data_IF_748536675905
#
_entry.id   IF_748536675905
#
_cell.length_a   1.000
_cell.length_b   1.000
_cell.length_c   1.000
_cell.angle_alpha   90.00
_cell.angle_beta   90.00
_cell.angle_gamma   90.00
#
_symmetry.space_group_name_H-M   'P 1'
#
loop_
_entity.id
_entity.type
_entity.pdbx_description
1 polymer ?
#
# COMPACT_ATOMS: atom_id res chain seq x y z
N UNK A 1 -12.74 1.46 -30.57
CA UNK A 1 -12.69 2.80 -30.29
C UNK A 1 -13.88 3.17 -29.23
N UNK A 2 -13.83 3.07 -28.06
CA UNK A 2 -15.00 3.31 -27.24
C UNK A 2 -15.20 5.12 -27.63
N UNK A 3 -16.62 5.18 -27.42
CA UNK A 3 -16.84 6.65 -27.48
C UNK A 3 -17.53 6.77 -26.41
N UNK A 4 -16.45 7.57 -25.56
CA UNK A 4 -17.26 7.43 -23.86
C UNK A 4 -18.76 8.78 -24.12
N UNK A 5 -19.89 8.34 -23.69
CA UNK A 5 -20.94 9.63 -23.87
C UNK A 5 -20.48 10.67 -22.55
N UNK A 6 -20.08 11.30 -23.41
CA UNK A 6 -19.90 13.05 -22.64
C UNK A 6 -20.46 12.73 -21.33
N UNK A 7 -20.30 13.29 -20.10
CA UNK A 7 -20.88 13.07 -18.75
C UNK A 7 -21.81 14.59 -19.09
N UNK A 8 -23.57 14.15 -18.33
CA UNK A 8 -24.11 15.53 -18.74
C UNK A 8 -23.90 16.63 -17.69
N UNK A 9 -24.22 17.67 -18.35
CA UNK A 9 -23.71 18.80 -18.06
C UNK A 9 -23.60 19.33 -17.01
N UNK A 10 -22.82 19.31 -16.15
CA UNK A 10 -23.10 19.98 -14.28
C UNK A 10 -22.83 18.82 -13.98
N UNK A 11 -22.83 17.69 -13.80
CA UNK A 11 -22.60 16.01 -13.33
C UNK A 11 -21.38 16.43 -12.24
N UNK A 12 -20.39 16.68 -12.86
CA UNK A 12 -18.92 16.70 -12.07
C UNK A 12 -19.25 18.47 -11.07
N UNK A 13 -19.76 19.24 -11.20
CA UNK A 13 -20.38 20.28 -10.49
C UNK A 13 -21.00 19.14 -8.94
N UNK A 14 -22.31 19.23 -9.43
CA UNK A 14 -22.94 18.05 -8.43
C UNK A 14 -22.17 17.04 -7.43
N UNK A 15 -20.62 16.35 -8.10
CA UNK A 15 -20.09 15.62 -7.77
C UNK A 15 -19.03 16.33 -6.89
N UNK A 16 -18.06 17.43 -7.28
CA UNK A 16 -17.78 18.27 -6.30
C UNK A 16 -18.46 19.08 -5.07
N UNK A 17 -19.50 19.34 -5.21
CA UNK A 17 -20.06 19.86 -4.15
C UNK A 17 -21.05 19.03 -3.15
N UNK A 18 -21.06 17.52 -3.57
CA UNK A 18 -21.26 17.18 -2.98
C UNK A 18 -19.98 16.31 -1.72
N UNK A 19 -18.74 16.43 -2.83
CA UNK A 19 -17.42 15.96 -1.77
C UNK A 19 -17.42 17.33 -0.36
N UNK A 20 -17.30 18.64 -1.41
CA UNK A 20 -16.75 19.54 -0.14
C UNK A 20 -18.17 19.82 0.64
N UNK A 21 -19.42 19.04 0.63
CA UNK A 21 -20.19 19.30 1.87
C UNK A 21 -20.16 17.82 2.83
N UNK A 22 -19.48 17.01 2.71
CA UNK A 22 -19.30 15.52 3.04
C UNK A 22 -18.06 15.75 3.50
N UNK A 23 -16.90 16.21 4.03
CA UNK A 23 -15.52 16.42 3.70
C UNK A 23 -15.35 16.14 5.20
N UNK A 24 -15.76 16.42 6.00
CA UNK A 24 -15.99 16.38 7.26
C UNK A 24 -16.60 14.51 7.76
N UNK A 25 -17.25 14.12 7.33
CA UNK A 25 -17.45 12.57 7.16
C UNK A 25 -16.47 11.38 6.85
N UNK A 26 -15.20 12.20 5.92
CA UNK A 26 -14.79 11.36 4.90
C UNK A 26 -13.49 11.61 5.76
N UNK A 27 -12.95 12.95 6.52
CA UNK A 27 -12.05 12.87 7.51
C UNK A 27 -12.03 11.65 8.49
N UNK A 28 -13.72 11.67 8.98
CA UNK A 28 -13.70 11.16 10.34
C UNK A 28 -13.89 8.84 10.14
N UNK A 29 -14.13 9.44 8.98
CA UNK A 29 -13.59 7.47 8.31
C UNK A 29 -12.45 7.42 7.88
N UNK A 30 -11.43 8.04 7.79
CA UNK A 30 -10.27 8.16 7.36
C UNK A 30 -9.52 7.98 9.00
N UNK A 31 -10.13 9.09 10.07
CA UNK A 31 -9.66 9.10 11.35
C UNK A 31 -9.93 7.30 11.70
N UNK A 32 -10.66 7.12 11.62
CA UNK A 32 -11.50 5.63 12.08
C UNK A 32 -10.18 4.58 11.19
N UNK A 33 -9.81 4.71 9.91
CA UNK A 33 -8.77 3.91 9.60
C UNK A 33 -7.46 4.01 9.76
N UNK A 34 -7.35 5.42 10.33
CA UNK A 34 -5.75 5.64 11.01
C UNK A 34 -5.88 5.09 12.33
N UNK A 35 -6.81 4.91 13.05
CA UNK A 35 -6.98 4.22 14.46
C UNK A 35 -6.73 2.81 14.34
N UNK A 36 -7.21 1.96 13.15
CA UNK A 36 -6.73 0.67 13.10
C UNK A 36 -4.71 0.48 13.23
N UNK A 37 -4.25 -0.12 13.80
CA UNK A 37 -2.62 -0.28 14.00
C UNK A 37 -2.66 -1.96 12.92
N UNK A 38 -2.75 -1.67 11.73
CA UNK A 38 -3.02 -2.45 10.60
C UNK A 38 -1.06 -2.35 10.17
N UNK A 39 -0.40 -2.95 11.19
CA UNK A 39 1.33 -2.95 10.64
C UNK A 39 1.48 -4.47 10.57
N UNK A 40 1.95 -4.19 9.36
CA UNK A 40 2.16 -5.78 8.55
C UNK A 40 3.61 -6.52 8.60
N UNK A 41 4.62 -5.84 9.30
CA UNK A 41 6.10 -5.51 9.43
C UNK A 41 6.46 -6.37 10.69
N UNK A 42 5.93 -5.68 12.23
CA UNK A 42 5.80 -6.08 13.17
C UNK A 42 4.87 -7.87 13.35
N UNK A 43 6.30 -8.95 13.67
CA UNK A 43 5.46 -10.70 13.62
C UNK A 43 4.59 -10.32 15.43
N UNK A 44 3.74 -9.47 15.23
CA UNK A 44 2.87 -9.80 16.89
C UNK A 44 1.93 -9.97 16.39
N UNK A 45 0.88 -11.01 16.78
CA UNK A 45 -0.46 -11.52 16.70
C UNK A 45 -1.17 -10.41 16.70
N UNK A 46 -1.07 -9.92 17.73
CA UNK A 46 -2.58 -8.71 17.86
C UNK A 46 -2.83 -7.75 16.55
N UNK A 47 -1.23 -7.31 16.17
CA UNK A 47 -1.31 -6.69 15.07
C UNK A 47 -1.89 -7.43 13.89
N UNK A 48 -1.42 -7.90 13.27
CA UNK A 48 -1.86 -9.29 12.30
C UNK A 48 -3.26 -9.08 12.58
N UNK A 49 -4.25 -9.32 13.88
CA UNK A 49 -5.44 -9.54 14.31
C UNK A 49 -6.12 -7.77 13.77
N UNK A 50 -5.92 -7.05 13.98
CA UNK A 50 -6.12 -5.63 13.54
C UNK A 50 -5.69 -5.56 12.17
N UNK A 51 -4.85 -6.07 11.36
CA UNK A 51 -4.91 -6.50 10.01
C UNK A 51 -5.75 -6.53 9.15
N UNK A 52 -5.85 -8.13 9.84
CA UNK A 52 -7.42 -8.88 8.83
C UNK A 52 -8.91 -7.66 9.42
N UNK A 53 -8.61 -6.99 10.75
CA UNK A 53 -9.54 -6.37 10.84
C UNK A 53 -9.99 -5.21 9.98
N UNK A 54 -9.03 -4.78 9.64
CA UNK A 54 -8.68 -3.45 8.76
C UNK A 54 -9.28 -3.81 7.12
N UNK A 55 -8.83 -4.96 6.78
CA UNK A 55 -9.47 -5.99 5.42
C UNK A 55 -10.97 -5.95 5.70
N UNK A 56 -11.14 -6.48 6.78
CA UNK A 56 -12.67 -7.00 6.98
C UNK A 56 -13.38 -5.30 7.04
N UNK A 57 -13.33 -4.66 7.18
CA UNK A 57 -13.39 -3.09 7.56
C UNK A 57 -13.68 -3.03 5.81
N UNK A 58 -12.95 -2.94 5.37
CA UNK A 58 -12.58 -2.25 3.77
C UNK A 58 -13.66 -3.05 2.80
N UNK A 59 -13.77 -4.72 2.98
CA UNK A 59 -14.68 -5.23 1.98
C UNK A 59 -15.54 -5.55 3.02
N UNK A 60 -16.33 -4.77 3.86
CA UNK A 60 -18.01 -4.56 4.26
C UNK A 60 -18.23 -3.17 3.15
N UNK A 61 -17.30 -1.92 3.86
CA UNK A 61 -17.55 -0.95 2.78
C UNK A 61 -17.49 -1.09 1.48
N UNK A 62 -16.85 -2.03 0.84
CA UNK A 62 -16.92 -2.32 -0.47
C UNK A 62 -18.29 -2.88 -0.97
N UNK A 63 -18.70 -3.85 -0.08
CA UNK A 63 -20.23 -4.54 -0.03
C UNK A 63 -21.27 -3.37 -0.31
N UNK A 64 -20.72 -2.46 0.93
CA UNK A 64 -22.29 -1.42 0.99
C UNK A 64 -22.13 -0.58 -0.05
N UNK A 65 -21.41 -0.14 -0.61
CA UNK A 65 -21.37 0.13 -2.31
C UNK A 65 -21.87 -0.66 -3.30
N UNK A 66 -22.25 -1.96 -3.47
CA UNK A 66 -22.90 -2.36 -3.74
C UNK A 66 -22.06 -4.08 -4.67
N UNK A 67 -20.64 -3.73 -4.30
CA UNK A 67 -18.97 -4.18 -4.71
C UNK A 67 -19.37 -6.10 -4.63
N UNK A 68 -19.17 -6.63 -5.64
CA UNK A 68 -19.28 -8.30 -5.34
C UNK A 68 -17.67 -8.54 -4.59
N UNK A 69 -17.37 -8.98 -3.43
CA UNK A 69 -15.91 -9.31 -2.73
C UNK A 69 -15.56 -10.45 -2.54
N UNK A 70 -14.53 -10.70 -3.27
CA UNK A 70 -13.80 -12.45 -3.06
C UNK A 70 -12.48 -12.01 -2.26
N UNK A 71 -12.02 -12.85 -1.20
CA UNK A 71 -11.18 -12.42 -0.13
C UNK A 71 -10.48 -13.98 -0.25
N UNK A 72 -9.35 -14.01 -0.65
CA UNK A 72 -8.38 -15.19 -0.99
C UNK A 72 -7.44 -15.28 0.18
N UNK A 73 -7.60 -16.72 0.97
CA UNK A 73 -5.90 -16.73 2.26
C UNK A 73 -4.81 -17.08 1.26
N UNK A 74 -4.05 -16.97 1.60
CA UNK A 74 -2.30 -17.31 1.23
C UNK A 74 -2.05 -18.34 3.08
N UNK A 75 -1.17 -19.38 2.41
CA UNK A 75 -1.01 -20.25 3.51
C UNK A 75 0.63 -20.23 4.09
N UNK A 76 0.99 -19.48 5.01
CA UNK A 76 2.15 -19.24 5.63
C UNK A 76 2.11 -19.67 7.10
N UNK A 77 3.12 -19.43 8.07
CA UNK A 77 3.23 -20.07 9.54
C UNK A 77 2.54 -18.88 10.43
N UNK A 78 2.82 -17.38 9.84
CA UNK A 78 1.63 -16.44 10.07
C UNK A 78 0.68 -16.41 8.95
N UNK A 79 -0.55 -16.39 9.30
CA UNK A 79 -1.96 -16.24 8.42
C UNK A 79 -1.50 -14.62 7.63
N UNK A 80 -1.50 -14.77 5.98
CA UNK A 80 -1.41 -13.78 5.37
C UNK A 80 -2.59 -13.11 5.32
N UNK A 81 -3.01 -11.42 5.84
CA UNK A 81 -4.54 -11.20 5.32
C UNK A 81 -5.01 -11.69 4.13
N UNK A 82 -6.05 -11.42 4.08
CA UNK A 82 -6.79 -11.77 2.33
C UNK A 82 -6.33 -10.63 1.40
N UNK A 83 -5.77 -10.65 0.13
CA UNK A 83 -6.74 -9.82 -0.66
C UNK A 83 -7.89 -9.76 -1.07
N UNK A 84 -8.53 -8.64 -1.17
CA UNK A 84 -9.58 -8.33 -1.27
C UNK A 84 -9.83 -8.09 -2.79
N UNK A 85 -10.43 -8.44 -3.97
CA UNK A 85 -10.99 -8.86 -5.19
C UNK A 85 -12.56 -8.22 -5.00
N UNK A 86 -12.64 -6.38 -5.76
CA UNK A 86 -13.87 -6.42 -5.49
C UNK A 86 -14.40 -6.01 -7.02
N UNK A 87 -15.60 -6.00 -7.19
CA UNK A 87 -16.16 -5.72 -8.72
C UNK A 87 -17.23 -4.57 -8.76
N UNK A 88 -17.24 -3.73 -9.21
CA UNK A 88 -18.82 -2.54 -9.40
C UNK A 88 -18.86 -2.32 -10.79
N UNK A 89 -19.97 -3.02 -10.93
CA UNK A 89 -20.77 -2.98 -12.39
C UNK A 89 -19.92 -3.60 -13.27
N UNK A 90 -20.66 -4.11 -14.16
CA UNK A 90 -20.39 -5.27 -15.18
C UNK A 90 -20.80 -4.87 -16.61
N UNK A 91 -21.28 -3.41 -17.10
CA UNK A 91 -21.60 -2.63 -18.40
C UNK A 91 -20.89 -3.27 -19.05
N UNK A 92 -20.62 -3.90 -20.53
CA UNK A 92 -19.91 -4.28 -21.67
C UNK A 92 -19.57 -2.96 -22.50
N UNK A 93 -20.25 -1.83 -22.46
CA UNK A 93 -20.35 -0.62 -22.79
C UNK A 93 -19.19 0.20 -22.60
N UNK A 94 -18.88 0.25 -21.23
CA UNK A 94 -17.86 1.45 -20.34
C UNK A 94 -16.65 0.57 -20.20
N UNK A 95 -15.53 0.84 -19.91
CA UNK A 95 -13.92 0.31 -19.61
C UNK A 95 -14.32 0.12 -18.27
N UNK A 96 -13.50 -0.89 -18.00
CA UNK A 96 -13.29 -1.08 -16.58
C UNK A 96 -11.96 -0.65 -16.22
N UNK A 97 -11.80 -0.13 -15.25
CA UNK A 97 -10.87 0.68 -14.59
C UNK A 97 -10.44 -0.30 -13.09
N UNK A 98 -9.24 -0.79 -13.01
CA UNK A 98 -8.56 -1.85 -11.83
C UNK A 98 -7.92 -0.56 -10.82
N UNK A 99 -8.52 -0.14 -9.56
CA UNK A 99 -7.50 0.78 -8.62
C UNK A 99 -6.83 -0.75 -7.90
N UNK A 100 -5.60 -0.30 -7.40
CA UNK A 100 -4.85 -1.18 -6.55
C UNK A 100 -4.25 0.02 -5.34
N UNK A 101 -4.25 -0.88 -4.31
CA UNK A 101 -3.73 0.01 -3.01
C UNK A 101 -3.86 -0.86 -1.77
N UNK A 102 -3.43 -0.51 -0.71
CA UNK A 102 -3.18 -1.40 0.60
C UNK A 102 -3.91 -0.70 1.85
N UNK A 103 -3.76 -1.64 2.97
CA UNK A 103 -4.05 -0.99 4.05
C UNK A 103 -3.16 -0.98 5.08
N UNK A 104 -2.16 -2.19 5.28
CA UNK A 104 -1.16 -2.45 6.00
C UNK A 104 -0.40 -0.67 5.64
N UNK A 105 0.81 -0.75 6.81
CA UNK A 105 1.14 0.42 6.75
C UNK A 105 2.59 0.33 8.00
N UNK A 106 3.51 0.65 7.74
CA UNK A 106 4.67 0.46 8.54
C UNK A 106 4.81 0.97 9.85
N UNK A 107 5.85 0.63 11.04
CA UNK A 107 5.57 0.37 12.43
C UNK A 107 5.97 2.02 13.01
N UNK A 108 4.94 2.64 13.60
CA UNK A 108 4.69 4.01 14.20
C UNK A 108 4.88 3.87 15.55
N UNK A 109 6.06 4.66 16.52
CA UNK A 109 5.96 5.00 17.71
C UNK A 109 6.05 6.37 18.51
N UNK A 110 5.84 6.66 19.45
CA UNK A 110 5.58 7.78 20.37
C UNK A 110 7.22 8.31 20.14
N UNK A 111 8.04 7.28 20.64
CA UNK A 111 9.20 7.18 20.67
C UNK A 111 10.16 7.42 19.79
N UNK A 112 9.70 7.41 18.60
CA UNK A 112 10.44 7.56 17.27
C UNK A 112 10.46 8.92 16.61
N UNK A 113 10.06 9.77 17.74
CA UNK A 113 10.03 11.61 17.82
C UNK A 113 8.48 12.09 16.96
N UNK A 114 7.34 11.05 16.91
CA UNK A 114 6.40 11.79 16.43
C UNK A 114 5.75 13.14 17.92
N UNK A 115 5.13 13.90 17.30
CA UNK A 115 4.47 15.16 18.07
C UNK A 115 3.07 14.46 18.03
N UNK A 116 2.58 14.23 17.86
CA UNK A 116 0.87 13.47 17.94
C UNK A 116 1.05 12.19 17.80
N UNK A 117 -0.37 11.65 18.67
CA UNK A 117 0.01 9.67 18.58
C UNK A 117 0.15 9.50 17.25
N UNK A 118 0.66 8.59 16.95
CA UNK A 118 1.04 8.05 15.43
C UNK A 118 -0.73 7.47 14.63
N UNK A 119 -1.33 6.62 16.02
CA UNK A 119 -2.50 6.17 15.60
C UNK A 119 -4.18 6.85 15.88
N UNK A 120 -4.09 8.12 16.13
CA UNK A 120 -4.96 9.00 16.73
C UNK A 120 -4.51 10.31 15.39
N UNK A 121 -5.46 10.35 14.59
CA UNK A 121 -5.99 10.93 13.14
C UNK A 121 -6.17 12.43 13.98
N UNK A 122 -4.92 13.63 14.11
CA UNK A 122 -4.84 14.80 14.51
C UNK A 122 -4.31 15.87 13.36
N UNK A 123 -5.92 16.59 13.25
CA UNK A 123 -5.33 18.14 12.26
C UNK A 123 -4.99 19.20 13.18
N UNK A 124 -4.12 19.46 12.16
CA UNK A 124 -3.40 20.76 12.26
C UNK A 124 -2.70 21.49 11.28
N UNK A 125 -3.39 22.59 11.47
CA UNK A 125 -3.33 23.40 10.00
C UNK A 125 -3.76 22.95 8.81
N UNK A 126 -4.83 22.19 8.71
CA UNK A 126 -5.23 21.82 7.55
C UNK A 126 -4.69 20.50 6.79
N UNK A 127 -3.78 20.29 7.96
CA UNK A 127 -2.68 18.78 7.53
C UNK A 127 -3.14 17.67 8.62
N UNK A 128 -4.01 16.50 8.00
CA UNK A 128 -4.25 15.30 8.75
C UNK A 128 -3.03 14.73 8.76
N UNK A 129 -2.65 14.37 10.84
CA UNK A 129 -1.32 13.82 11.30
C UNK A 129 -1.68 12.61 11.52
N UNK A 130 -0.99 11.28 10.76
CA UNK A 130 -1.49 9.91 11.84
C UNK A 130 -0.62 9.02 10.33
N UNK A 131 0.00 7.88 11.26
CA UNK A 131 0.27 6.83 10.46
C UNK A 131 -0.67 6.02 9.32
N UNK A 132 -0.24 6.04 7.85
CA UNK A 132 -1.17 5.23 7.17
C UNK A 132 -2.08 6.74 6.26
N UNK A 133 -2.30 8.05 6.66
CA UNK A 133 -2.60 8.77 6.82
C UNK A 133 -2.75 9.28 4.73
N UNK A 134 -1.66 9.18 4.79
CA UNK A 134 -1.36 9.19 3.30
C UNK A 134 -0.88 7.96 2.37
N UNK A 135 -0.24 6.75 3.20
CA UNK A 135 0.49 5.67 2.71
C UNK A 135 -0.53 4.74 3.67
N UNK A 136 -1.63 3.83 2.99
CA UNK A 136 -2.19 4.38 2.01
C UNK A 136 -3.81 4.12 2.14
N UNK A 137 -3.94 4.61 3.34
CA UNK A 137 -5.78 4.60 4.03
C UNK A 137 -6.19 5.73 2.90
N UNK A 138 -5.35 6.84 3.07
CA UNK A 138 -6.24 8.27 2.33
C UNK A 138 -6.54 8.00 1.35
N UNK A 139 -5.28 7.38 0.48
CA UNK A 139 -5.53 7.47 -1.14
C UNK A 139 -6.64 6.42 -1.34
N UNK A 140 -6.72 5.46 -0.84
CA UNK A 140 -7.73 4.37 -1.30
C UNK A 140 -9.17 4.60 -0.30
N UNK A 141 -9.47 5.29 0.76
CA UNK A 141 -10.46 6.13 0.69
C UNK A 141 -11.01 6.92 0.38
N UNK A 142 -10.26 7.91 -0.60
CA UNK A 142 -10.37 9.22 -1.47
C UNK A 142 -11.09 8.18 -3.01
N UNK A 143 -10.98 7.27 -3.21
CA UNK A 143 -11.28 6.00 -4.46
C UNK A 143 -12.58 5.61 -4.06
N UNK A 144 -12.97 5.35 -2.74
CA UNK A 144 -13.92 4.44 -1.89
C UNK A 144 -15.18 5.76 -2.00
N UNK A 145 -14.38 6.78 -1.77
CA UNK A 145 -15.54 7.84 -1.26
C UNK A 145 -15.99 8.70 -2.97
N UNK A 146 -15.16 8.61 -3.84
CA UNK A 146 -15.59 8.92 -5.37
C UNK A 146 -16.45 8.15 -5.78
N UNK A 147 -16.61 6.65 -5.34
CA UNK A 147 -17.84 5.61 -5.32
C UNK A 147 -19.07 6.24 -5.25
N UNK A 148 -18.91 6.29 -3.70
CA UNK A 148 -19.57 6.70 -2.54
C UNK A 148 -20.46 8.07 -3.00
N UNK A 149 -20.30 8.92 -3.75
CA UNK A 149 -20.42 10.01 -4.23
C UNK A 149 -21.50 9.71 -4.76
N UNK A 150 -20.84 9.23 -6.01
CA UNK A 150 -21.90 8.54 -7.04
C UNK A 150 -23.13 7.46 -6.98
N UNK A 151 -22.82 6.74 -6.27
CA UNK A 151 -23.79 6.12 -4.91
C UNK A 151 -24.76 7.40 -4.62
N UNK A 152 -24.54 7.72 -3.62
CA UNK A 152 -25.30 8.29 -2.95
C UNK A 152 -25.98 9.78 -3.72
N UNK A 153 -25.66 10.12 -4.89
CA UNK A 153 -26.69 11.05 -5.78
C UNK A 153 -27.37 10.23 -6.94
N UNK A 154 -27.20 9.33 -7.31
CA UNK A 154 -27.98 7.99 -7.42
C UNK A 154 -27.60 8.00 -9.16
N UNK A 155 -26.61 8.62 -9.03
CA UNK A 155 -26.09 9.16 -10.66
C UNK A 155 -25.05 7.92 -11.34
N UNK A 156 -25.03 7.34 -12.24
CA UNK A 156 -24.24 6.84 -12.73
C UNK A 156 -22.69 6.54 -13.08
N UNK A 157 -21.60 5.74 -12.52
CA UNK A 157 -20.45 5.46 -12.48
C UNK A 157 -19.85 5.61 -14.46
N UNK A 158 -19.06 6.27 -14.82
CA UNK A 158 -19.09 6.37 -16.08
C UNK A 158 -18.00 5.11 -16.71
N UNK A 159 -17.28 4.47 -15.64
CA UNK A 159 -16.85 3.08 -15.82
C UNK A 159 -17.35 2.07 -15.03
N UNK A 160 -17.11 0.64 -15.60
CA UNK A 160 -16.78 -0.21 -14.61
C UNK A 160 -15.32 -0.42 -13.96
N UNK A 161 -15.78 -0.30 -12.45
CA UNK A 161 -14.69 -0.48 -10.91
C UNK A 161 -14.19 -1.54 -10.60
N UNK A 162 -12.58 -2.39 -10.69
CA UNK A 162 -11.96 -3.01 -9.48
C UNK A 162 -11.48 -2.86 -8.88
N UNK A 163 -11.29 -3.01 -7.82
CA UNK A 163 -11.05 -3.25 -6.56
C UNK A 163 -9.55 -4.19 -6.08
N UNK A 164 -7.99 -4.21 -6.13
CA UNK A 164 -7.38 -5.29 -5.75
C UNK A 164 -6.47 -4.07 -4.50
N UNK A 165 -7.08 -4.31 -3.46
CA UNK A 165 -6.50 -4.21 -1.96
C UNK A 165 -6.13 -5.02 -1.48
N UNK A 166 -4.75 -5.11 -1.24
CA UNK A 166 -4.02 -5.79 -0.04
C UNK A 166 -3.61 -5.52 1.50
N UNK A 167 -2.99 -6.14 2.15
CA UNK A 167 -2.42 -6.00 3.32
C UNK A 167 -1.14 -6.58 3.58
N UNK A 168 -0.21 -6.19 3.07
CA UNK A 168 1.35 -6.97 3.08
C UNK A 168 2.28 -6.17 2.15
N UNK A 169 2.22 -5.15 1.64
CA UNK A 169 2.78 -4.29 1.24
C UNK A 169 3.93 -3.96 1.47
N UNK A 170 3.96 -2.74 2.73
CA UNK A 170 5.10 -2.97 3.67
C UNK A 170 5.68 -3.82 4.12
N UNK A 171 5.53 -5.54 4.11
CA UNK A 171 6.07 -6.49 3.99
C UNK A 171 6.64 -6.91 2.61
N UNK A 172 6.36 -6.61 1.35
CA UNK A 172 6.92 -7.25 0.34
C UNK A 172 5.60 -7.88 -0.74
N UNK A 173 4.56 -7.41 -0.26
CA UNK A 173 3.36 -7.69 -1.04
C UNK A 173 3.26 -9.51 -1.34
N UNK A 174 3.49 -10.13 -0.41
CA UNK A 174 3.42 -11.58 0.20
C UNK A 174 2.43 -12.24 -0.87
N UNK A 175 2.58 -12.97 -1.97
CA UNK A 175 1.45 -13.65 -2.57
C UNK A 175 0.60 -12.36 -3.38
N UNK A 176 0.57 -11.96 -3.94
CA UNK A 176 -0.20 -10.86 -4.46
C UNK A 176 0.34 -11.25 -5.88
N UNK A 177 1.70 -11.50 -6.10
CA UNK A 177 2.33 -11.76 -7.55
C UNK A 177 1.44 -12.85 -8.05
N UNK A 178 1.16 -13.80 -7.49
CA UNK A 178 0.60 -15.56 -7.44
C UNK A 178 -0.47 -15.31 -8.01
N UNK A 179 -1.27 -14.20 -7.19
CA UNK A 179 -2.76 -14.01 -7.56
C UNK A 179 -3.13 -13.60 -8.51
N UNK A 180 -2.45 -12.44 -9.05
CA UNK A 180 -2.26 -11.94 -9.70
C UNK A 180 -1.98 -12.37 -11.42
N UNK A 181 -1.17 -13.69 -11.09
CA UNK A 181 -0.84 -14.30 -12.26
C UNK A 181 -2.23 -15.56 -12.31
N UNK A 182 -2.61 -15.53 -11.21
CA UNK A 182 -3.76 -16.76 -10.83
C UNK A 182 -5.07 -15.95 -11.96
N UNK A 183 -5.25 -15.44 -11.37
CA UNK A 183 -6.75 -14.53 -11.57
C UNK A 183 -6.49 -13.62 -13.07
N UNK A 184 -5.50 -13.55 -14.20
CA UNK A 184 -5.12 -12.61 -15.02
C UNK A 184 -6.09 -13.13 -15.97
N UNK A 185 -6.43 -14.29 -16.60
CA UNK A 185 -7.22 -14.39 -17.25
C UNK A 185 -8.58 -14.72 -16.88
N UNK A 186 -9.03 -14.00 -15.62
CA UNK A 186 -10.64 -14.14 -14.31
C UNK A 186 -10.84 -12.57 -14.67
N UNK A 187 -10.17 -12.55 -12.90
CA UNK A 187 -10.69 -11.55 -12.28
C UNK A 187 -10.66 -10.13 -13.28
N UNK A 188 -9.27 -10.33 -14.14
CA UNK A 188 -8.38 -9.11 -14.43
C UNK A 188 -8.68 -9.42 -16.13
N UNK A 189 -9.49 -10.07 -16.64
CA UNK A 189 -9.88 -9.89 -18.03
C UNK A 189 -10.80 -9.12 -18.86
N UNK A 190 -11.23 -8.24 -17.86
CA UNK A 190 -12.17 -6.95 -18.48
C UNK A 190 -11.07 -5.77 -18.03
N UNK A 191 -10.27 -5.77 -17.34
CA UNK A 191 -9.79 -4.66 -17.33
C UNK A 191 -8.98 -3.92 -18.47
N UNK A 192 -9.31 -2.47 -18.35
CA UNK A 192 -8.75 -2.18 -19.23
C UNK A 192 -7.76 -0.84 -18.98
N UNK A 193 -7.96 -0.43 -18.07
CA UNK A 193 -6.64 0.71 -17.62
C UNK A 193 -6.42 0.17 -15.91
N UNK A 194 -5.09 0.31 -15.20
CA UNK A 194 -4.90 -0.52 -14.24
C UNK A 194 -4.45 1.28 -13.44
N UNK A 195 -4.85 1.87 -12.40
CA UNK A 195 -4.44 2.99 -11.16
C UNK A 195 -4.42 2.45 -10.20
N UNK A 196 -3.08 3.17 -9.82
CA UNK A 196 -2.36 3.00 -8.16
C UNK A 196 -2.38 4.73 -8.13
N UNK A 197 -2.59 4.67 -6.82
CA UNK A 197 -2.37 6.27 -6.38
C UNK A 197 -1.81 6.29 -4.40
N UNK A 198 -0.86 6.01 -4.95
CA UNK A 198 0.61 5.74 -4.25
C UNK A 198 1.78 6.34 -4.22
N UNK A 199 1.64 7.57 -4.01
CA UNK A 199 3.10 8.32 -4.22
C UNK A 199 3.04 9.83 -4.08
N UNK A 200 3.53 10.56 -4.31
CA UNK A 200 3.98 11.74 -3.85
C UNK A 200 3.49 12.51 -4.94
N UNK A 201 3.32 14.07 -4.84
CA UNK A 201 3.74 15.09 -5.91
C UNK A 201 5.66 15.33 -5.27
N UNK A 202 6.29 15.74 -7.01
CA UNK A 202 7.27 16.06 -6.35
C UNK A 202 7.03 17.43 -6.09
N UNK A 203 5.76 18.39 -6.06
CA UNK A 203 6.35 20.19 -5.57
C UNK A 203 4.96 20.27 -4.96
N UNK A 204 5.20 21.37 -3.91
CA UNK A 204 3.64 21.42 -3.18
C UNK A 204 2.66 22.18 -3.86
N UNK A 205 2.86 22.92 -5.66
CA UNK A 205 2.18 24.14 -6.07
C UNK A 205 2.08 22.77 -7.21
N UNK A 206 2.01 21.51 -7.59
CA UNK A 206 1.82 21.31 -8.76
C UNK A 206 1.53 20.01 -8.76
N UNK A 207 -0.08 19.26 -9.37
CA UNK A 207 0.41 18.04 -9.15
C UNK A 207 1.35 17.11 -10.16
N UNK A 208 1.02 15.75 -10.14
CA UNK A 208 2.04 15.28 -10.89
C UNK A 208 1.51 13.58 -11.37
N UNK A 209 1.81 13.33 -12.54
CA UNK A 209 1.47 11.91 -12.76
C UNK A 209 2.74 10.91 -13.21
N UNK A 210 2.92 9.87 -12.30
CA UNK A 210 3.86 9.46 -12.19
C UNK A 210 4.17 8.14 -13.22
N UNK A 211 4.93 7.94 -13.93
CA UNK A 211 5.41 7.16 -15.47
C UNK A 211 6.47 6.03 -15.02
N UNK A 212 6.85 6.16 -13.96
CA UNK A 212 8.67 5.37 -13.80
C UNK A 212 8.65 5.69 -12.71
N UNK A 213 9.00 4.45 -11.74
CA UNK A 213 9.54 4.28 -10.64
C UNK A 213 10.98 3.36 -10.46
N UNK A 214 11.96 3.61 -9.46
CA UNK A 214 12.79 3.12 -9.57
C UNK A 214 12.86 1.51 -8.57
N UNK A 215 13.39 0.57 -9.22
CA UNK A 215 13.49 -0.65 -8.65
C UNK A 215 14.50 -0.68 -6.86
N UNK A 216 14.18 -1.66 -6.10
CA UNK A 216 15.29 -1.90 -4.99
C UNK A 216 15.99 -3.19 -4.73
N UNK A 217 16.57 -3.28 -4.01
CA UNK A 217 17.29 -4.43 -4.07
C UNK A 217 17.36 -4.43 -2.24
N UNK A 218 17.07 -5.25 -1.30
CA UNK A 218 17.69 -4.18 0.21
C UNK A 218 18.74 -5.88 0.34
N UNK A 219 19.50 -5.44 0.90
CA UNK A 219 20.87 -6.66 1.45
C UNK A 219 21.10 -6.66 2.97
N UNK A 220 21.20 -7.56 3.49
CA UNK A 220 21.41 -8.22 5.00
C UNK A 220 23.14 -8.82 5.33
N UNK A 221 23.73 -7.95 5.81
CA UNK A 221 25.14 -8.36 5.98
C UNK A 221 25.08 -9.03 7.66
N UNK A 222 25.21 -9.87 7.62
CA UNK A 222 25.19 -11.01 9.24
C UNK A 222 27.01 -11.23 9.65
N UNK A 223 27.57 -10.40 10.20
CA UNK A 223 28.47 -11.12 10.94
C UNK A 223 28.15 -11.53 12.36
N UNK A 224 29.10 -12.52 12.51
CA UNK A 224 28.81 -13.56 13.64
C UNK A 224 29.90 -13.89 13.86
N UNK A 225 30.27 -14.16 15.39
CA UNK A 225 31.32 -14.29 16.29
C UNK A 225 31.11 -15.89 16.75
N UNK A 226 29.80 -15.67 17.48
CA UNK A 226 29.01 -16.85 18.11
C UNK A 226 27.78 -16.45 18.68
N UNK A 227 27.13 -17.60 19.24
CA UNK A 227 25.42 -16.89 20.12
C UNK A 227 25.37 -16.35 20.75
N UNK A 228 26.23 -16.27 22.42
CA UNK A 228 26.44 -15.37 23.18
C UNK A 228 27.39 -13.66 23.28
N UNK A 229 26.87 -13.00 23.35
CA UNK A 229 27.42 -12.06 23.83
C UNK A 229 28.48 -11.87 24.70
N UNK A 230 29.34 -10.88 24.52
CA UNK A 230 30.82 -10.80 25.53
C UNK A 230 30.70 -9.56 26.60
N UNK A 231 31.01 -9.45 27.87
CA UNK A 231 31.26 -8.24 28.77
C UNK A 231 32.51 -7.82 28.04
N UNK A 232 32.32 -6.77 27.47
CA UNK A 232 33.28 -5.74 26.98
C UNK A 232 34.70 -5.66 27.35
N UNK A 233 34.34 -5.57 28.12
CA UNK A 233 35.93 -5.34 29.43
C UNK A 233 36.44 -6.47 29.76
N UNK A 234 35.76 -7.45 29.53
CA UNK A 234 36.51 -8.72 30.05
C UNK A 234 37.38 -9.68 28.97
N UNK A 235 36.19 -9.21 27.47
CA UNK A 235 37.29 -9.46 26.30
C UNK A 235 37.24 -9.07 25.58
N UNK A 236 37.93 -7.77 25.64
CA UNK A 236 38.23 -6.38 24.88
C UNK A 236 39.48 -6.74 24.85
N UNK A 237 39.91 -6.55 23.35
CA UNK A 237 41.47 -6.41 22.61
C UNK A 237 41.68 -7.76 22.31
N UNK A 238 40.87 -8.83 22.55
CA UNK A 238 41.64 -10.29 22.32
C UNK A 238 40.60 -10.97 21.70
N UNK A 239 39.65 -10.10 20.78
CA UNK A 239 38.13 -11.03 19.78
C UNK A 239 38.81 -10.33 18.52
N UNK A 240 38.13 -10.78 18.07
CA UNK A 240 37.88 -9.82 16.43
C UNK A 240 36.39 -9.78 16.59
N UNK A 241 35.92 -8.56 16.73
CA UNK A 241 34.29 -7.67 17.16
C UNK A 241 33.55 -8.38 16.10
N UNK A 242 32.43 -8.47 16.07
CA UNK A 242 31.37 -8.53 15.18
C UNK A 242 31.60 -7.08 14.23
N UNK A 243 31.20 -6.35 15.37
CA UNK A 243 30.79 -5.20 15.22
C UNK A 243 32.25 -4.37 14.63
N UNK A 244 33.29 -4.89 14.70
CA UNK A 244 34.22 -3.87 13.99
C UNK A 244 34.64 -4.36 12.49
N UNK A 245 34.29 -5.27 12.03
CA UNK A 245 34.32 -6.00 10.90
C UNK A 245 33.11 -5.73 10.26
N UNK A 246 31.69 -5.25 10.59
CA UNK A 246 30.48 -5.33 10.04
C UNK A 246 30.56 -3.44 10.00
N UNK A 247 31.18 -2.75 10.38
CA UNK A 247 31.09 -0.83 10.30
C UNK A 247 32.53 -1.29 9.44
N UNK A 248 33.48 -1.91 9.23
CA UNK A 248 34.35 -2.08 8.29
C UNK A 248 33.83 -2.09 6.93
N UNK A 249 33.19 -3.47 6.82
CA UNK A 249 32.08 -3.78 5.50
C UNK A 249 31.36 -2.45 5.41
N UNK A 250 30.25 -2.14 6.00
CA UNK A 250 29.04 -1.46 6.10
C UNK A 250 30.53 0.34 5.11
N UNK A 251 31.28 0.15 5.53
CA UNK A 251 31.92 1.81 6.08
C UNK A 251 33.02 1.61 4.80
N UNK A 252 33.07 0.90 3.96
CA UNK A 252 33.75 0.52 2.23
C UNK A 252 33.25 0.33 1.36
N UNK A 253 31.39 0.37 1.89
CA UNK A 253 30.69 0.34 1.19
C UNK A 253 30.07 1.60 0.37
N UNK A 254 31.18 2.57 0.22
CA UNK A 254 30.94 3.24 -1.71
C UNK A 254 31.17 2.53 -2.36
N UNK A 255 30.11 1.45 -3.02
CA UNK A 255 30.55 1.39 -4.10
C UNK A 255 29.76 2.17 -4.67
N UNK A 256 30.66 3.00 -5.65
CA UNK A 256 30.61 3.59 -6.80
C UNK A 256 30.30 2.59 -7.64
N UNK A 257 29.34 2.11 -8.19
CA UNK A 257 29.35 1.02 -9.90
C UNK A 257 29.97 1.98 -10.08
N UNK A 258 31.31 1.80 -10.57
CA UNK A 258 31.97 2.21 -11.71
C UNK A 258 31.96 0.84 -12.53
N UNK A 259 31.05 0.89 -13.34
CA UNK A 259 30.92 -0.16 -14.58
C UNK A 259 31.42 -1.73 -14.27
N UNK A 260 30.49 -2.36 -13.46
CA UNK A 260 31.34 -3.93 -13.80
C UNK A 260 29.71 -4.30 -14.56
N UNK A 261 30.20 -4.96 -16.10
CA UNK A 261 29.42 -5.44 -16.39
C UNK A 261 29.01 -6.43 -15.99
N UNK A 262 27.33 -6.54 -16.14
CA UNK A 262 25.73 -7.46 -15.94
C UNK A 262 26.31 -8.99 -15.83
N UNK A 263 27.04 -9.12 -16.82
CA UNK A 263 27.89 -10.67 -17.59
C UNK A 263 28.50 -10.96 -16.19
N UNK A 264 28.65 -10.21 -14.84
CA UNK A 264 29.06 -11.18 -14.39
C UNK A 264 29.04 -12.12 -13.02
N UNK A 265 27.62 -11.69 -12.85
CA UNK A 265 26.63 -12.10 -11.85
C UNK A 265 25.50 -13.25 -12.55
N UNK A 266 26.20 -14.57 -12.75
CA UNK A 266 25.68 -15.74 -13.04
C UNK A 266 24.36 -16.03 -13.12
N UNK A 267 22.95 -15.24 -13.23
CA UNK A 267 21.93 -15.02 -13.04
C UNK A 267 21.23 -16.17 -14.56
N UNK A 268 20.50 -17.02 -14.62
CA UNK A 268 20.32 -17.92 -15.78
C UNK A 268 19.28 -16.67 -16.72
N UNK A 269 19.82 -16.33 -17.81
CA UNK A 269 18.48 -15.69 -18.38
C UNK A 269 17.46 -16.70 -18.83
N UNK A 270 16.32 -15.86 -18.41
CA UNK A 270 15.00 -16.50 -18.88
C UNK A 270 14.99 -16.64 -20.35
N UNK A 271 14.73 -17.13 -20.89
CA UNK A 271 13.92 -17.13 -22.60
C UNK A 271 12.98 -16.97 -22.71
N UNK A 272 12.10 -16.05 -23.40
CA UNK A 272 11.18 -15.49 -23.76
C UNK A 272 9.85 -15.76 -23.62
#
# INVERSE_FOLDING_TARGET
MFSPSSPPAGLLEKVFQYIDLHQNEFVQTLKEWVAMESDSVQPLPRLRQELFRMMALAADKLRCLGASVDSLPNGQTLPIPPIILAELGNDPKKPTVCFYGHLDVQPARQEDGWLTDPYTLTEVDGKLYGRGATDNKGPVLAWINAVSTFRSLEEDLPVNIKFVIEGMEEAGSVGLEELVRKEKDRFFSSVDYIVISDNLWLSQRKPALTYGTRGNSYFTVEVKCRDQDFHSGTFGGILNEPMADLVALLGNNTILFDSVPLASLGLPASSE
#
